data_IF_450064489282
#
_entry.id   IF_450064489282
#
_cell.length_a   1.000
_cell.length_b   1.000
_cell.length_c   1.000
_cell.angle_alpha   90.00
_cell.angle_beta   90.00
_cell.angle_gamma   90.00
#
_symmetry.space_group_name_H-M   'P 1'
#
loop_
_entity.id
_entity.type
_entity.pdbx_description
1 polymer ?
#
# COMPACT_ATOMS: atom_id res chain seq x y z
N UNK A 1 22.91 2.32 -27.73
CA UNK A 1 22.56 3.68 -26.37
C UNK A 1 22.56 4.95 -27.03
N UNK A 2 23.90 5.46 -28.12
CA UNK A 2 23.62 6.24 -29.01
C UNK A 2 22.46 6.99 -29.53
N UNK A 3 21.28 6.02 -30.41
CA UNK A 3 20.31 5.87 -30.55
C UNK A 3 19.32 6.13 -29.70
N UNK A 4 18.58 5.50 -28.69
CA UNK A 4 17.57 6.01 -27.77
C UNK A 4 17.74 6.80 -26.84
N UNK A 5 18.90 7.18 -26.72
CA UNK A 5 19.13 9.21 -25.76
C UNK A 5 19.38 9.75 -26.83
N UNK A 6 19.41 10.06 -28.48
CA UNK A 6 19.28 10.66 -29.59
C UNK A 6 18.11 10.83 -30.31
N UNK A 7 16.76 9.82 -30.05
CA UNK A 7 15.75 9.35 -30.49
C UNK A 7 14.63 10.48 -30.52
N UNK A 8 14.27 10.97 -29.18
CA UNK A 8 13.94 12.16 -28.64
C UNK A 8 14.42 13.85 -29.56
N UNK A 9 15.39 13.53 -29.50
CA UNK A 9 15.80 14.80 -29.86
C UNK A 9 16.42 14.95 -31.75
N UNK A 10 15.98 13.83 -32.28
CA UNK A 10 16.51 13.86 -33.78
C UNK A 10 15.54 14.28 -34.86
N UNK A 11 14.70 15.00 -34.10
CA UNK A 11 13.66 15.87 -35.07
C UNK A 11 14.30 17.46 -34.59
N UNK A 12 15.23 18.02 -33.71
CA UNK A 12 16.17 19.14 -33.26
C UNK A 12 16.35 19.81 -34.41
N UNK A 13 15.95 20.98 -34.66
CA UNK A 13 16.42 21.90 -36.02
C UNK A 13 17.48 22.47 -35.35
N UNK A 14 18.12 22.35 -34.21
CA UNK A 14 20.10 23.02 -33.89
C UNK A 14 20.14 21.44 -33.27
N UNK A 15 21.21 20.75 -34.11
CA UNK A 15 22.65 19.73 -33.20
C UNK A 15 23.56 20.37 -32.78
N UNK A 16 23.60 21.60 -32.61
CA UNK A 16 25.40 22.35 -31.74
C UNK A 16 24.69 22.11 -30.81
N UNK A 17 23.57 22.14 -30.08
CA UNK A 17 23.09 22.40 -28.66
C UNK A 17 22.92 21.11 -27.82
N UNK A 18 22.47 20.07 -28.47
CA UNK A 18 22.06 18.67 -28.13
C UNK A 18 23.12 18.32 -27.03
N UNK A 19 24.07 18.57 -27.08
CA UNK A 19 25.21 17.74 -25.58
C UNK A 19 24.61 19.11 -24.21
N UNK A 20 24.58 20.44 -24.95
CA UNK A 20 24.47 21.35 -23.55
C UNK A 20 22.62 20.90 -23.49
N UNK A 21 21.81 20.98 -24.22
CA UNK A 21 20.52 20.42 -23.80
C UNK A 21 20.55 19.12 -23.32
N UNK A 22 20.81 17.96 -23.50
CA UNK A 22 21.17 16.74 -22.88
C UNK A 22 21.72 16.93 -21.22
N UNK A 23 22.99 18.16 -21.02
CA UNK A 23 23.76 18.14 -19.83
C UNK A 23 22.85 19.03 -18.81
N UNK A 24 21.93 19.95 -18.98
CA UNK A 24 20.70 20.28 -18.90
C UNK A 24 19.80 19.86 -18.04
N UNK A 25 19.41 18.89 -18.98
CA UNK A 25 18.01 17.52 -18.72
C UNK A 25 18.37 16.61 -17.61
N UNK A 26 19.86 15.83 -17.88
CA UNK A 26 20.39 15.46 -16.68
C UNK A 26 20.67 16.03 -14.94
N UNK A 27 21.14 17.55 -15.40
CA UNK A 27 21.14 18.40 -14.04
C UNK A 27 19.57 18.46 -13.68
N UNK A 28 18.38 18.81 -14.29
CA UNK A 28 17.26 18.84 -13.82
C UNK A 28 16.55 17.58 -12.89
N UNK A 29 16.96 16.60 -13.69
CA UNK A 29 16.51 15.39 -13.15
C UNK A 29 17.38 14.83 -11.65
N UNK A 30 18.64 15.45 -11.41
CA UNK A 30 19.72 14.86 -10.51
C UNK A 30 19.09 16.16 -9.18
N UNK A 31 18.37 17.61 -9.61
CA UNK A 31 18.10 18.25 -8.86
C UNK A 31 16.79 17.89 -8.64
N UNK A 32 15.99 17.52 -9.11
CA UNK A 32 14.67 16.85 -8.86
C UNK A 32 14.41 15.92 -7.85
N UNK A 33 14.98 14.69 -8.30
CA UNK A 33 15.64 13.62 -7.30
C UNK A 33 16.04 13.98 -6.24
N UNK A 34 16.91 14.52 -5.94
CA UNK A 34 18.02 15.98 -4.47
C UNK A 34 16.52 16.20 -3.87
N UNK A 35 15.83 16.91 -4.49
CA UNK A 35 14.41 17.88 -3.67
C UNK A 35 13.17 17.36 -3.43
N UNK A 36 13.28 15.56 -4.21
CA UNK A 36 12.64 15.05 -3.99
C UNK A 36 12.60 14.35 -2.24
N UNK A 37 13.68 13.74 -1.85
CA UNK A 37 14.06 13.60 -0.89
C UNK A 37 14.63 14.61 -0.04
N UNK A 38 13.42 14.89 1.01
CA UNK A 38 13.89 15.11 2.62
C UNK A 38 13.60 14.91 3.82
N UNK A 39 15.00 15.04 4.08
CA UNK A 39 15.32 14.04 5.42
C UNK A 39 15.16 12.23 4.96
N UNK A 40 14.41 11.87 5.74
CA UNK A 40 14.24 10.82 5.49
C UNK A 40 12.83 10.01 4.86
N UNK A 41 12.28 11.21 3.97
CA UNK A 41 11.13 11.39 3.42
C UNK A 41 11.27 11.76 2.36
N UNK A 42 9.94 10.97 1.46
CA UNK A 42 9.94 11.55 -0.31
C UNK A 42 8.40 12.37 -0.51
N UNK A 43 9.10 13.93 -0.84
CA UNK A 43 7.90 14.60 -0.83
C UNK A 43 7.35 14.62 -1.90
N UNK A 44 7.74 14.09 -3.09
CA UNK A 44 7.15 14.11 -4.74
C UNK A 44 7.22 12.82 -4.64
N UNK A 45 6.10 12.24 -3.85
CA UNK A 45 5.36 10.91 -4.28
C UNK A 45 5.06 10.68 -5.88
N UNK A 46 5.07 11.57 -6.62
CA UNK A 46 4.57 11.59 -8.10
C UNK A 46 6.20 11.73 -9.32
N UNK A 47 7.27 10.83 -8.55
CA UNK A 47 8.62 11.35 -9.26
C UNK A 47 8.72 10.23 -9.83
N UNK A 48 8.65 10.74 -11.31
CA UNK A 48 8.98 9.66 -12.86
C UNK A 48 10.14 9.04 -12.13
N UNK A 49 9.78 7.34 -12.79
CA UNK A 49 11.23 6.68 -13.07
C UNK A 49 12.36 6.90 -12.82
N UNK A 50 13.43 6.45 -12.68
CA UNK A 50 14.97 6.92 -12.71
C UNK A 50 14.87 6.71 -14.46
N UNK A 51 14.93 5.29 -14.29
CA UNK A 51 14.97 4.72 -15.84
C UNK A 51 13.73 3.83 -16.66
N UNK A 52 14.11 3.86 -17.90
CA UNK A 52 12.53 3.31 -18.35
C UNK A 52 13.86 2.52 -19.88
N UNK A 53 13.15 1.19 -20.13
CA UNK A 53 13.35 0.12 -21.00
C UNK A 53 12.45 0.82 -22.51
N UNK A 54 13.48 1.66 -23.34
CA UNK A 54 13.26 1.76 -24.79
C UNK A 54 13.40 0.91 -25.49
N UNK A 55 11.89 0.63 -26.00
CA UNK A 55 11.66 -0.90 -27.01
C UNK A 55 11.83 -1.05 -28.18
N UNK A 56 12.13 0.39 -28.77
CA UNK A 56 12.63 0.30 -30.49
C UNK A 56 14.01 0.17 -30.09
N UNK A 57 15.10 1.03 -29.13
CA UNK A 57 16.84 0.69 -29.10
C UNK A 57 17.05 -0.20 -28.34
N UNK A 58 16.03 -1.04 -27.60
CA UNK A 58 15.80 -2.54 -27.00
C UNK A 58 17.46 -2.18 -25.60
N UNK A 59 17.01 -0.80 -25.10
CA UNK A 59 17.98 0.09 -24.08
C UNK A 59 17.04 0.45 -22.86
N UNK A 60 17.68 0.38 -21.79
CA UNK A 60 17.45 0.92 -20.91
C UNK A 60 18.20 2.48 -20.81
N UNK A 61 17.04 3.65 -20.33
CA UNK A 61 17.29 5.00 -20.59
C UNK A 61 17.15 5.77 -19.50
N UNK A 62 17.72 6.64 -19.58
CA UNK A 62 17.24 7.89 -17.87
C UNK A 62 16.29 8.30 -18.25
N UNK A 63 14.88 8.23 -17.40
CA UNK A 63 13.93 8.71 -17.87
C UNK A 63 13.34 10.66 -18.42
N UNK A 64 14.59 11.07 -18.09
CA UNK A 64 14.35 12.89 -18.56
C UNK A 64 14.92 13.10 -20.11
N UNK A 65 15.04 11.70 -20.50
CA UNK A 65 15.23 11.91 -22.12
C UNK A 65 14.12 11.68 -23.11
N UNK A 66 13.19 11.51 -22.37
CA UNK A 66 11.69 11.68 -22.91
C UNK A 66 11.55 13.16 -23.19
N UNK A 67 10.14 13.44 -24.34
CA UNK A 67 10.16 14.63 -24.33
C UNK A 67 9.07 14.95 -23.51
N UNK A 68 8.97 16.73 -23.19
CA UNK A 68 8.48 16.95 -21.56
C UNK A 68 6.79 16.78 -22.55
N UNK A 69 6.25 16.49 -23.58
CA UNK A 69 4.84 17.21 -23.98
C UNK A 69 4.74 15.29 -24.35
N UNK A 70 5.80 15.27 -24.03
CA UNK A 70 5.25 12.68 -24.58
C UNK A 70 4.43 12.49 -23.30
N UNK A 71 2.89 12.85 -23.55
CA UNK A 71 1.86 12.12 -22.04
C UNK A 71 1.76 10.90 -22.03
N UNK A 72 2.38 9.93 -22.84
CA UNK A 72 2.43 8.59 -22.77
C UNK A 72 3.51 8.41 -21.74
N UNK A 73 2.71 7.11 -20.66
CA UNK A 73 3.35 6.83 -19.06
C UNK A 73 4.25 5.67 -20.19
N UNK A 74 5.52 5.42 -19.41
CA UNK A 74 5.91 3.76 -19.78
C UNK A 74 4.89 2.37 -19.63
N UNK A 75 5.01 1.76 -19.94
CA UNK A 75 3.55 0.70 -19.36
C UNK A 75 4.26 -0.17 -18.77
N UNK A 76 4.29 -0.05 -17.46
CA UNK A 76 4.87 -1.03 -16.44
C UNK A 76 4.25 -2.42 -16.61
N UNK A 77 5.34 -3.24 -16.45
CA UNK A 77 5.20 -4.57 -16.74
C UNK A 77 5.30 -5.11 -15.32
N UNK A 78 4.01 -6.02 -14.74
CA UNK A 78 4.00 -6.88 -13.66
C UNK A 78 4.84 -8.23 -13.55
N UNK A 79 4.72 -8.74 -12.88
CA UNK A 79 5.13 -10.34 -13.12
C UNK A 79 5.48 -11.03 -11.40
N UNK A 80 5.22 -12.44 -11.68
CA UNK A 80 5.16 -13.63 -10.64
C UNK A 80 7.02 -13.73 -10.38
N UNK A 81 7.40 -13.84 -9.39
CA UNK A 81 8.61 -14.29 -8.87
C UNK A 81 9.29 -15.94 -9.16
N UNK A 82 9.96 -15.72 -10.14
CA UNK A 82 10.19 -17.69 -10.07
C UNK A 82 10.91 -18.37 -8.56
N UNK A 83 11.16 -19.58 -8.92
CA UNK A 83 12.42 -20.05 -7.16
C UNK A 83 13.55 -20.06 -8.19
N UNK A 84 14.61 -19.44 -6.99
CA UNK A 84 15.94 -19.52 -7.37
C UNK A 84 16.09 -20.40 -8.31
N UNK A 85 16.47 -21.77 -7.67
CA UNK A 85 16.10 -23.36 -8.82
C UNK A 85 16.02 -22.89 -10.71
N UNK A 86 14.88 -21.77 -10.74
CA UNK A 86 14.08 -21.57 -12.02
C UNK A 86 14.39 -19.97 -12.34
N UNK A 87 14.88 -19.80 -11.84
CA UNK A 87 15.95 -18.49 -12.68
C UNK A 87 17.14 -18.70 -12.73
N UNK A 88 17.70 -17.61 -13.84
CA UNK A 88 18.79 -17.00 -14.38
C UNK A 88 19.55 -15.53 -14.27
N UNK A 89 20.30 -15.89 -13.70
CA UNK A 89 20.71 -14.27 -13.50
C UNK A 89 21.80 -14.18 -14.87
N UNK A 90 20.89 -12.96 -15.32
CA UNK A 90 20.99 -13.13 -17.03
C UNK A 90 22.01 -11.87 -16.75
N UNK A 91 22.98 -11.21 -17.63
CA UNK A 91 23.70 -10.01 -17.65
C UNK A 91 23.31 -9.90 -19.39
N UNK A 92 22.69 -8.37 -19.56
CA UNK A 92 22.34 -8.10 -20.99
C UNK A 92 22.63 -6.63 -20.82
N UNK A 93 23.27 -6.65 -22.62
CA UNK A 93 23.76 -4.97 -23.22
C UNK A 93 22.43 -3.96 -22.84
N UNK A 94 21.30 -4.39 -22.65
CA UNK A 94 19.85 -4.04 -22.39
C UNK A 94 19.97 -2.87 -21.17
N UNK A 95 20.47 -3.51 -20.37
CA UNK A 95 20.64 -2.31 -19.04
C UNK A 95 22.70 -2.22 -19.05
N UNK A 96 23.30 -2.47 -20.12
CA UNK A 96 24.70 -2.04 -20.29
C UNK A 96 25.60 -3.10 -19.69
N UNK A 97 24.96 -3.67 -19.16
CA UNK A 97 26.05 -5.18 -17.99
C UNK A 97 26.38 -4.68 -17.27
N UNK A 98 25.26 -3.33 -16.39
CA UNK A 98 25.76 -2.47 -14.86
C UNK A 98 25.04 -3.22 -13.84
N UNK A 99 24.39 -4.32 -14.09
CA UNK A 99 23.74 -5.22 -12.80
C UNK A 99 22.92 -6.18 -13.36
N UNK A 100 22.90 -7.52 -12.86
CA UNK A 100 22.77 -9.11 -13.65
C UNK A 100 20.78 -8.61 -13.21
N UNK A 101 20.15 -9.35 -14.00
CA UNK A 101 18.84 -9.30 -14.59
C UNK A 101 18.31 -10.68 -14.04
N UNK A 102 17.55 -10.93 -12.68
CA UNK A 102 17.33 -12.07 -12.43
C UNK A 102 15.95 -12.73 -13.77
N UNK A 103 15.37 -13.40 -14.26
CA UNK A 103 14.28 -14.19 -15.40
C UNK A 103 14.17 -15.14 -14.96
N UNK A 104 13.33 -16.02 -15.05
CA UNK A 104 13.19 -17.50 -15.12
C UNK A 104 13.96 -17.98 -16.66
N UNK A 105 14.18 -19.10 -16.12
CA UNK A 105 14.72 -19.75 -17.29
C UNK A 105 15.21 -19.94 -18.85
N UNK A 106 14.01 -20.16 -18.86
CA UNK A 106 12.72 -20.46 -20.20
C UNK A 106 12.13 -18.96 -20.36
N UNK A 107 12.43 -18.09 -19.89
CA UNK A 107 12.25 -16.56 -20.42
C UNK A 107 12.78 -15.94 -21.27
N UNK A 108 12.43 -15.06 -22.22
CA UNK A 108 13.55 -14.34 -22.98
C UNK A 108 13.40 -12.76 -23.72
N UNK A 109 14.08 -11.79 -23.05
CA UNK A 109 13.45 -10.15 -23.06
C UNK A 109 13.08 -9.98 -24.73
N UNK A 110 13.74 -10.47 -25.68
CA UNK A 110 13.16 -9.91 -26.46
C UNK A 110 12.05 -10.69 -27.07
N UNK A 111 11.42 -11.63 -26.95
CA UNK A 111 10.10 -11.94 -26.84
C UNK A 111 9.43 -11.14 -26.28
N UNK A 112 9.68 -10.51 -24.59
CA UNK A 112 8.54 -10.31 -23.97
C UNK A 112 8.38 -8.67 -24.81
N UNK A 113 9.81 -8.01 -25.23
CA UNK A 113 9.91 -6.35 -26.00
C UNK A 113 9.05 -7.03 -27.36
N UNK A 114 8.85 -7.88 -27.92
CA UNK A 114 8.28 -8.00 -29.13
C UNK A 114 6.45 -8.01 -29.13
N UNK A 115 6.08 -8.69 -27.88
CA UNK A 115 4.72 -8.21 -27.63
C UNK A 115 4.43 -7.09 -27.03
N UNK A 116 5.39 -6.31 -26.25
CA UNK A 116 4.95 -4.97 -25.40
C UNK A 116 4.65 -4.03 -27.26
N UNK A 117 5.89 -4.54 -28.76
CA UNK A 117 5.61 -3.58 -29.49
C UNK A 117 4.76 -3.84 -30.10
N UNK A 118 4.24 -5.25 -30.10
CA UNK A 118 2.80 -5.43 -30.85
C UNK A 118 1.68 -4.66 -30.14
N UNK A 119 1.58 -4.38 -28.77
CA UNK A 119 0.81 -3.45 -28.14
C UNK A 119 0.68 -2.20 -28.21
N UNK A 120 1.73 -1.78 -29.34
CA UNK A 120 1.92 -0.15 -29.97
C UNK A 120 3.17 0.51 -28.94
N UNK A 121 3.71 -0.11 -27.88
CA UNK A 121 4.33 0.18 -27.04
C UNK A 121 5.53 1.03 -27.20
N UNK A 122 5.97 1.87 -27.02
CA UNK A 122 7.25 2.71 -27.41
C UNK A 122 8.78 2.68 -25.89
N UNK A 123 8.04 2.36 -24.54
CA UNK A 123 8.27 2.41 -23.44
C UNK A 123 7.99 1.69 -22.33
N UNK A 124 8.48 0.86 -22.08
CA UNK A 124 8.19 -0.04 -20.60
C UNK A 124 9.12 0.55 -19.54
N UNK A 125 8.47 -0.34 -18.05
CA UNK A 125 9.05 -0.06 -17.03
C UNK A 125 8.93 -1.58 -16.47
N UNK A 126 9.88 -2.01 -16.71
CA UNK A 126 10.25 -3.73 -15.70
C UNK A 126 11.47 -3.26 -14.77
N UNK A 127 11.04 -3.77 -13.50
CA UNK A 127 11.52 -3.47 -12.27
C UNK A 127 12.94 -4.37 -11.96
N UNK A 128 12.91 -5.23 -12.53
CA UNK A 128 14.59 -6.36 -12.72
C UNK A 128 15.42 -5.51 -14.00
N UNK A 129 14.45 -4.73 -15.15
CA UNK A 129 15.50 -3.62 -16.12
C UNK A 129 15.64 -2.70 -15.35
N UNK A 130 14.66 -1.92 -14.92
CA UNK A 130 15.03 -0.14 -14.89
C UNK A 130 15.32 0.06 -13.65
N UNK A 131 14.84 -0.48 -12.27
CA UNK A 131 15.74 -0.57 -10.89
C UNK A 131 17.62 -1.39 -11.31
N UNK A 132 18.39 -0.56 -10.47
CA UNK A 132 19.47 -1.32 -10.50
C UNK A 132 19.35 -2.50 -9.41
N UNK A 133 20.02 -3.81 -9.81
CA UNK A 133 19.98 -5.22 -9.05
C UNK A 133 20.71 -5.85 -8.27
N UNK A 134 20.93 -6.59 -7.16
CA UNK A 134 22.01 -7.01 -6.51
C UNK A 134 22.75 -7.75 -7.09
N UNK A 135 24.19 -7.23 -6.58
CA UNK A 135 25.26 -8.45 -7.44
C UNK A 135 26.20 -7.50 -8.56
N UNK A 136 25.79 -6.54 -8.59
CA UNK A 136 26.34 -5.42 -9.91
C UNK A 136 27.32 -4.72 -9.31
N UNK A 137 28.60 -4.07 -10.57
CA UNK A 137 29.01 -2.88 -10.39
C UNK A 137 28.12 -1.78 -9.61
N UNK A 138 28.69 -0.77 -8.99
CA UNK A 138 28.15 0.06 -7.69
C UNK A 138 26.42 -0.27 -7.00
N UNK A 139 27.17 -1.27 -5.86
CA UNK A 139 26.22 -1.69 -5.04
C UNK A 139 25.90 -0.39 -4.11
N UNK A 140 27.23 0.75 -3.71
CA UNK A 140 26.62 1.54 -3.31
C UNK A 140 25.73 2.71 -3.51
N UNK A 141 25.64 3.21 -5.24
CA UNK A 141 24.73 3.21 -5.86
C UNK A 141 23.44 3.13 -6.00
N UNK A 142 23.21 1.26 -5.43
CA UNK A 142 22.16 0.56 -5.46
C UNK A 142 21.35 1.36 -4.15
N UNK A 143 22.07 1.24 -3.39
CA UNK A 143 21.21 1.32 -1.91
C UNK A 143 20.97 3.14 -2.06
N UNK A 144 21.59 4.18 -2.57
CA UNK A 144 21.56 5.20 -3.10
C UNK A 144 20.07 6.11 -3.76
N UNK A 145 20.27 4.63 -5.13
CA UNK A 145 19.09 5.14 -6.15
C UNK A 145 18.10 4.28 -5.01
N UNK A 146 17.99 2.91 -4.29
CA UNK A 146 16.80 2.37 -3.55
C UNK A 146 16.04 3.06 -3.30
N UNK A 147 16.62 4.25 -1.71
CA UNK A 147 16.15 5.15 -0.85
C UNK A 147 14.91 5.70 -1.15
N UNK A 148 15.27 6.45 -2.70
CA UNK A 148 13.87 7.00 -3.86
C UNK A 148 12.97 6.08 -4.59
N UNK A 149 13.85 5.16 -5.56
CA UNK A 149 13.26 4.83 -6.37
C UNK A 149 12.23 3.31 -6.13
N UNK A 150 13.12 2.88 -4.90
CA UNK A 150 11.81 1.57 -4.23
C UNK A 150 10.52 1.64 -3.83
N UNK A 151 10.68 3.11 -3.13
CA UNK A 151 9.55 3.29 -2.42
C UNK A 151 8.56 4.25 -3.45
N UNK A 152 9.18 4.59 -4.86
CA UNK A 152 8.07 5.59 -5.65
C UNK A 152 7.46 5.01 -6.92
N UNK A 153 8.12 3.04 -6.58
CA UNK A 153 7.72 2.13 -7.57
C UNK A 153 5.89 2.17 -7.73
N UNK A 154 5.09 2.45 -7.05
CA UNK A 154 3.76 2.42 -7.21
C UNK A 154 3.35 3.66 -7.57
N UNK A 155 3.91 4.77 -7.87
CA UNK A 155 3.26 5.89 -9.05
C UNK A 155 3.73 5.52 -9.88
N UNK A 156 4.47 4.48 -10.64
CA UNK A 156 4.53 4.01 -12.29
C UNK A 156 3.84 2.92 -12.79
N UNK A 157 3.29 2.41 -11.42
CA UNK A 157 2.12 1.02 -12.12
C UNK A 157 1.00 1.77 -11.18
N UNK A 158 0.49 3.28 -10.73
CA UNK A 158 -0.92 3.51 -10.47
C UNK A 158 -1.20 4.38 -11.71
N UNK A 159 -0.56 4.66 -12.57
CA UNK A 159 -0.73 5.85 -13.85
C UNK A 159 -0.69 5.21 -14.99
N UNK A 160 -0.35 4.05 -14.93
CA UNK A 160 -0.32 2.89 -16.01
C UNK A 160 -1.22 1.65 -16.25
N UNK A 161 -0.98 1.07 -17.67
CA UNK A 161 -1.84 0.19 -17.99
C UNK A 161 -1.07 -0.55 -17.36
N UNK A 162 -1.36 -1.69 -16.78
CA UNK A 162 -0.25 -2.68 -16.17
C UNK A 162 -0.48 -3.86 -16.60
N UNK A 163 0.37 -4.56 -17.68
CA UNK A 163 0.73 -6.05 -18.09
C UNK A 163 1.02 -6.55 -17.34
N UNK A 164 0.13 -7.84 -16.88
CA UNK A 164 0.90 -9.09 -16.07
C UNK A 164 0.85 -10.40 -16.64
N UNK A 165 2.38 -10.80 -16.21
CA UNK A 165 2.21 -12.04 -16.01
C UNK A 165 2.62 -13.25 -14.82
N UNK A 166 1.02 -13.40 -14.42
CA UNK A 166 0.83 -14.47 -13.48
C UNK A 166 1.47 -15.52 -13.17
N UNK A 167 2.21 -16.30 -13.99
CA UNK A 167 2.62 -17.04 -13.79
C UNK A 167 4.55 -17.21 -14.22
N UNK A 168 5.05 -15.82 -14.35
CA UNK A 168 6.27 -15.45 -14.24
C UNK A 168 6.55 -14.74 -15.44
N UNK A 169 7.44 -14.19 -15.74
CA UNK A 169 7.91 -13.29 -16.31
C UNK A 169 7.85 -13.68 -17.41
N UNK A 170 7.69 -13.43 -18.81
CA UNK A 170 7.53 -14.04 -20.49
C UNK A 170 7.03 -15.09 -20.45
N UNK A 171 6.01 -15.79 -19.54
CA UNK A 171 5.39 -17.18 -19.68
C UNK A 171 4.43 -17.70 -19.15
N UNK A 172 3.67 -18.43 -20.64
CA UNK A 172 1.94 -18.52 -20.31
C UNK A 172 1.47 -18.48 -19.37
N UNK A 173 0.44 -17.76 -19.16
CA UNK A 173 -0.29 -18.06 -18.22
C UNK A 173 -0.80 -19.43 -18.04
N UNK A 174 -0.71 -20.40 -17.28
CA UNK A 174 -0.34 -21.67 -16.54
C UNK A 174 -1.64 -21.71 -15.25
N UNK A 175 -2.17 -22.53 -15.06
CA UNK A 175 -2.68 -22.86 -13.54
C UNK A 175 -2.77 -24.24 -13.23
N UNK A 176 -2.02 -24.99 -12.48
CA UNK A 176 -1.17 -26.05 -11.63
C UNK A 176 -1.92 -25.91 -10.07
N UNK A 177 -2.43 -27.30 -9.78
CA UNK A 177 -2.82 -27.64 -8.07
C UNK A 177 -1.25 -26.80 -7.69
N UNK A 178 -1.75 -26.27 -6.07
CA UNK A 178 -0.92 -25.59 -5.67
C UNK A 178 -0.12 -23.82 -6.11
N UNK A 179 -0.48 -23.87 -7.72
CA UNK A 179 -0.29 -22.85 -7.68
C UNK A 179 -0.40 -21.28 -7.49
N UNK A 180 -1.60 -21.45 -6.39
CA UNK A 180 -2.24 -20.21 -5.96
C UNK A 180 -1.34 -19.91 -4.51
N UNK A 181 -1.48 -21.25 -3.96
CA UNK A 181 -0.37 -21.15 -2.54
C UNK A 181 0.90 -20.95 -2.52
N UNK A 182 1.17 -21.08 -3.81
CA UNK A 182 2.95 -20.69 -4.03
C UNK A 182 3.45 -19.42 -2.85
N UNK A 183 4.29 -19.15 -2.70
CA UNK A 183 5.11 -18.06 -1.87
C UNK A 183 5.56 -17.52 -3.54
N UNK A 184 5.44 -18.08 -4.85
CA UNK A 184 5.88 -17.21 -5.82
C UNK A 184 4.90 -16.48 -6.76
N UNK A 185 3.29 -17.13 -6.11
CA UNK A 185 2.53 -16.59 -6.86
C UNK A 185 2.43 -15.29 -6.71
N UNK A 186 1.44 -14.87 -7.74
CA UNK A 186 1.46 -13.37 -8.41
C UNK A 186 0.64 -12.52 -7.05
N UNK A 187 -0.09 -12.79 -6.61
CA UNK A 187 -1.36 -13.30 -5.70
C UNK A 187 -1.01 -12.37 -4.22
N UNK A 188 0.49 -13.84 -3.83
CA UNK A 188 0.94 -13.64 -2.45
C UNK A 188 1.78 -12.99 -2.30
N UNK A 189 2.80 -12.23 -3.18
CA UNK A 189 3.85 -11.47 -2.86
C UNK A 189 3.67 -9.80 -3.05
N UNK A 190 4.14 -9.68 -1.63
CA UNK A 190 3.91 -8.17 -1.15
C UNK A 190 3.77 -6.98 -1.91
N UNK A 191 5.07 -6.73 -2.70
CA UNK A 191 5.55 -6.13 -3.81
C UNK A 191 4.38 -6.02 -4.82
N UNK A 192 3.17 -6.79 -5.41
CA UNK A 192 2.48 -7.18 -6.68
C UNK A 192 1.09 -6.32 -5.89
N UNK A 193 1.29 -5.88 -4.80
CA UNK A 193 -0.08 -5.98 -4.08
C UNK A 193 -0.27 -4.03 -4.44
N UNK A 194 0.66 -3.18 -4.97
CA UNK A 194 0.76 -1.58 -5.43
C UNK A 194 0.72 -2.02 -7.14
N UNK A 195 1.12 -3.17 -7.59
CA UNK A 195 1.38 -3.16 -9.18
C UNK A 195 -0.12 -3.35 -9.41
N UNK A 196 -1.00 -2.60 -9.71
CA UNK A 196 -2.77 -2.81 -10.16
C UNK A 196 -2.83 -2.30 -11.17
N UNK A 197 -2.17 -0.83 -11.16
CA UNK A 197 -2.46 0.51 -12.36
C UNK A 197 -3.67 0.45 -11.91
N UNK A 198 -4.14 1.40 -13.59
CA UNK A 198 -5.59 1.67 -13.39
C UNK A 198 -6.71 0.70 -14.24
N UNK A 199 -5.80 -0.07 -15.33
CA UNK A 199 -6.12 -1.17 -15.79
C UNK A 199 -4.99 -2.11 -15.83
N UNK A 200 -5.20 -3.78 -15.72
CA UNK A 200 -4.30 -4.77 -15.93
C UNK A 200 -5.34 -5.58 -16.99
N UNK A 201 -3.97 -5.72 -17.72
CA UNK A 201 -4.07 -6.52 -18.50
C UNK A 201 -3.43 -7.77 -18.37
N UNK A 202 -3.68 -9.23 -18.17
CA UNK A 202 -2.97 -10.41 -17.89
C UNK A 202 -2.09 -10.85 -19.49
N UNK A 203 -1.04 -11.01 -19.33
CA UNK A 203 0.24 -11.33 -20.13
C UNK A 203 0.43 -12.86 -20.37
N UNK A 204 0.88 -13.23 -21.50
CA UNK A 204 0.88 -15.12 -21.82
C UNK A 204 -0.33 -15.72 -21.74
N UNK A 205 -1.71 -15.08 -21.98
CA UNK A 205 -3.07 -15.22 -22.51
C UNK A 205 -3.09 -16.32 -23.57
N UNK A 206 -3.82 -17.81 -23.55
CA UNK A 206 -3.68 -18.70 -24.46
C UNK A 206 -5.10 -19.07 -24.49
N UNK A 207 -5.51 -19.18 -26.13
CA UNK A 207 -6.92 -19.77 -26.04
C UNK A 207 -7.22 -20.80 -25.35
N UNK A 208 -6.74 -21.77 -24.78
CA UNK A 208 -7.04 -22.62 -23.80
C UNK A 208 -6.08 -22.68 -22.42
N UNK A 209 -6.51 -21.50 -22.14
CA UNK A 209 -5.72 -20.97 -21.18
C UNK A 209 -6.80 -20.68 -20.03
N UNK A 210 -6.50 -20.48 -18.68
CA UNK A 210 -7.72 -20.44 -17.39
C UNK A 210 -8.70 -19.16 -17.51
N UNK A 211 -7.96 -17.92 -18.33
CA UNK A 211 -8.93 -17.18 -18.39
C UNK A 211 -10.20 -17.36 -19.61
N UNK A 212 -9.92 -17.93 -20.54
CA UNK A 212 -11.26 -18.48 -21.23
C UNK A 212 -11.85 -19.74 -20.74
N UNK A 213 -11.48 -20.30 -19.66
CA UNK A 213 -12.54 -21.29 -18.81
C UNK A 213 -13.98 -21.04 -18.60
N UNK A 214 -14.75 -22.00 -19.02
CA UNK A 214 -16.24 -22.13 -19.44
C UNK A 214 -16.65 -21.67 -17.97
N UNK A 215 -17.62 -20.66 -17.41
CA UNK A 215 -18.49 -20.35 -16.74
C UNK A 215 -19.69 -20.68 -16.94
N UNK A 216 -20.39 -22.11 -16.45
CA UNK A 216 -21.51 -22.82 -16.23
C UNK A 216 -22.42 -22.23 -15.02
N UNK A 217 -23.69 -21.17 -15.16
CA UNK A 217 -24.64 -21.16 -13.96
C UNK A 217 -23.76 -20.65 -12.99
N UNK A 218 -22.40 -19.53 -13.36
CA UNK A 218 -22.25 -18.95 -12.18
C UNK A 218 -20.81 -20.08 -12.15
N UNK A 219 -20.30 -21.35 -12.23
CA UNK A 219 -19.59 -22.28 -11.41
C UNK A 219 -18.39 -22.69 -12.81
N UNK A 220 -17.11 -22.67 -12.21
CA UNK A 220 -16.23 -23.08 -13.26
C UNK A 220 -15.96 -24.71 -13.09
N UNK A 221 -15.57 -25.11 -14.23
CA UNK A 221 -15.43 -26.98 -14.06
C UNK A 221 -14.48 -27.25 -12.79
N UNK A 222 -13.66 -26.41 -12.28
CA UNK A 222 -12.88 -27.16 -10.93
C UNK A 222 -12.99 -25.83 -9.86
N UNK A 223 -12.83 -26.39 -9.08
CA UNK A 223 -12.41 -25.28 -7.50
C UNK A 223 -11.06 -24.32 -7.57
N UNK A 224 -10.03 -25.04 -8.36
CA UNK A 224 -8.80 -23.97 -8.77
C UNK A 224 -9.08 -23.05 -9.27
N UNK A 225 -10.02 -23.43 -10.64
CA UNK A 225 -10.24 -22.27 -11.38
C UNK A 225 -11.25 -21.22 -10.84
N UNK A 226 -12.45 -21.74 -9.97
CA UNK A 226 -12.78 -20.84 -9.52
C UNK A 226 -12.63 -19.48 -8.29
N UNK A 227 -11.58 -20.25 -7.39
CA UNK A 227 -10.43 -19.34 -6.61
C UNK A 227 -9.61 -18.84 -7.55
N UNK A 228 -9.20 -18.93 -9.18
CA UNK A 228 -8.11 -18.27 -9.48
C UNK A 228 -9.11 -17.10 -9.95
N UNK A 229 -10.46 -17.19 -10.92
CA UNK A 229 -10.98 -16.07 -10.83
C UNK A 229 -12.01 -15.07 -9.60
N UNK A 230 -12.12 -15.67 -8.67
CA UNK A 230 -12.56 -15.12 -7.24
C UNK A 230 -11.00 -13.62 -6.82
N UNK A 231 -10.21 -14.70 -6.71
CA UNK A 231 -8.81 -14.03 -6.36
C UNK A 231 -8.40 -12.31 -8.08
N UNK A 232 -8.73 -13.07 -8.72
CA UNK A 232 -8.51 -12.26 -9.97
C UNK A 232 -9.87 -10.95 -9.90
N UNK A 233 -10.85 -11.35 -9.28
CA UNK A 233 -11.88 -10.05 -9.39
C UNK A 233 -12.06 -9.36 -8.28
N UNK A 234 -11.26 -10.25 -7.02
CA UNK A 234 -10.87 -9.15 -5.74
C UNK A 234 -9.73 -8.29 -6.11
N UNK A 235 -8.63 -8.67 -7.26
CA UNK A 235 -8.01 -7.58 -7.67
C UNK A 235 -8.53 -6.07 -8.25
N UNK A 236 -9.31 -6.10 -8.68
CA UNK A 236 -10.24 -5.42 -9.25
C UNK A 236 -10.87 -4.14 -8.34
N UNK A 237 -11.50 -5.01 -7.60
CA UNK A 237 -12.72 -4.50 -6.58
C UNK A 237 -11.61 -3.66 -5.44
N UNK A 238 -10.92 -4.04 -5.07
CA UNK A 238 -10.20 -3.77 -3.41
C UNK A 238 -9.88 -1.90 -3.67
N UNK A 239 -11.30 -1.73 -3.08
CA UNK A 239 -10.89 0.04 -2.60
C UNK A 239 -9.51 0.57 -1.78
N UNK A 240 -9.09 1.42 -1.83
CA UNK A 240 -8.12 1.90 -0.86
C UNK A 240 -8.15 2.51 0.20
N UNK A 241 -8.31 1.18 0.76
CA UNK A 241 -9.09 1.33 2.47
C UNK A 241 -8.15 0.81 3.34
N UNK A 242 -7.64 1.22 4.25
CA UNK A 242 -6.35 1.01 5.21
C UNK A 242 -7.06 -0.71 5.63
N UNK A 243 -8.28 -0.90 6.44
CA UNK A 243 -8.18 -2.47 6.79
C UNK A 243 -8.43 -3.35 6.11
N UNK A 244 -8.55 -3.39 4.70
CA UNK A 244 -8.58 -4.42 3.12
C UNK A 244 -7.33 -3.97 2.64
N UNK A 245 -6.52 -3.14 3.15
CA UNK A 245 -5.08 -3.54 2.41
C UNK A 245 -4.02 -4.14 3.55
N UNK A 246 -4.41 -4.09 4.51
CA UNK A 246 -3.69 -4.82 5.85
C UNK A 246 -4.20 -5.74 5.80
N UNK A 247 -5.29 -6.65 5.73
CA UNK A 247 -6.05 -7.82 6.00
C UNK A 247 -5.17 -8.58 4.33
N UNK A 248 -5.14 -7.73 3.11
CA UNK A 248 -4.44 -8.55 1.77
C UNK A 248 -3.05 -8.21 2.29
N UNK A 249 -2.41 -7.55 3.08
CA UNK A 249 -0.78 -7.56 2.78
C UNK A 249 -0.61 -8.48 3.97
N UNK A 250 -1.42 -8.27 4.73
CA UNK A 250 -1.10 -10.64 5.87
C UNK A 250 -1.27 -11.54 4.94
N UNK A 251 -2.07 -11.79 4.22
CA UNK A 251 -2.10 -12.52 3.30
C UNK A 251 -0.66 -13.17 2.35
N UNK A 252 0.13 -12.18 2.14
CA UNK A 252 1.59 -11.80 1.31
C UNK A 252 2.51 -12.19 2.16
N UNK A 253 3.65 -12.43 1.07
CA UNK A 253 5.07 -12.86 1.49
C UNK A 253 5.94 -11.82 0.79
N UNK A 254 6.87 -11.76 1.43
CA UNK A 254 8.46 -11.01 0.83
C UNK A 254 9.24 -11.71 1.47
N UNK A 255 10.90 -11.14 0.80
CA UNK A 255 11.71 -11.48 0.86
C UNK A 255 12.38 -10.67 1.85
N UNK A 256 12.58 -9.69 1.71
CA UNK A 256 12.59 -8.28 3.56
C UNK A 256 11.41 -8.10 3.85
N UNK A 257 11.00 -8.51 4.96
CA UNK A 257 10.04 -8.20 5.89
C UNK A 257 9.46 -6.71 5.62
N UNK A 258 10.74 -6.03 5.50
CA UNK A 258 10.47 -4.78 5.65
C UNK A 258 9.75 -3.91 3.86
N UNK A 259 9.69 -4.98 3.19
CA UNK A 259 8.84 -4.82 1.96
C UNK A 259 6.98 -4.87 1.62
N UNK A 260 6.86 -5.65 2.99
CA UNK A 260 5.57 -5.03 3.30
C UNK A 260 5.25 -4.04 3.87
N UNK A 261 5.77 -3.15 4.62
CA UNK A 261 5.46 -1.70 4.96
C UNK A 261 5.45 -1.28 3.89
N UNK A 262 6.71 -0.93 2.86
CA UNK A 262 7.23 0.00 1.49
C UNK A 262 6.11 -0.26 0.33
N UNK A 263 5.44 -1.09 0.33
CA UNK A 263 4.52 -1.81 -0.76
C UNK A 263 3.29 -1.35 -0.38
N UNK A 264 2.56 -0.38 1.04
CA UNK A 264 1.92 -0.13 1.18
C UNK A 264 1.82 1.32 1.00
N UNK A 265 2.74 1.99 0.97
CA UNK A 265 2.68 3.16 0.51
C UNK A 265 1.41 3.81 0.05
N UNK A 266 1.54 3.55 -1.28
CA UNK A 266 0.81 3.75 -2.46
C UNK A 266 -0.66 2.98 -2.28
N UNK A 267 -0.61 2.31 -1.19
CA UNK A 267 -2.11 1.68 -1.16
C UNK A 267 -2.90 2.62 -0.41
N UNK A 268 -2.16 3.37 0.82
CA UNK A 268 -2.48 3.58 1.65
C UNK A 268 -2.36 5.27 1.71
N UNK A 269 -2.38 5.33 0.33
CA UNK A 269 -2.32 6.91 -0.12
C UNK A 269 -1.71 8.28 0.70
N UNK A 270 -0.54 8.07 0.64
CA UNK A 270 0.83 9.01 1.64
C UNK A 270 1.11 10.06 0.69
N UNK A 271 0.74 11.18 1.53
CA UNK A 271 1.31 12.43 0.59
C UNK A 271 2.77 12.56 0.63
N UNK A 272 3.44 11.69 1.51
CA UNK A 272 4.87 12.12 1.75
C UNK A 272 5.41 10.33 1.44
N UNK A 273 6.23 10.09 1.25
CA UNK A 273 6.59 8.34 1.81
C UNK A 273 8.02 8.41 2.47
N UNK A 274 8.04 7.49 3.24
CA UNK A 274 9.51 6.79 4.29
C UNK A 274 10.30 6.54 2.99
N UNK A 275 11.48 7.05 3.01
CA UNK A 275 12.67 6.43 2.32
C UNK A 275 12.97 4.73 2.97
N UNK A 276 13.23 4.11 2.10
CA UNK A 276 13.52 2.58 2.06
C UNK A 276 14.75 2.36 2.63
N UNK A 277 15.02 1.87 3.16
CA UNK A 277 16.41 1.24 4.57
C UNK A 277 16.16 -0.45 4.46
N UNK A 278 16.74 -1.27 3.53
CA UNK A 278 16.62 -2.65 3.82
C UNK A 278 17.10 -2.94 5.43
N UNK A 279 17.20 -2.45 6.58
CA UNK A 279 18.42 -2.99 7.37
C UNK A 279 17.13 -2.42 8.09
N UNK A 280 15.84 -0.92 8.05
CA UNK A 280 15.36 -0.65 9.21
C UNK A 280 14.42 -1.96 9.86
N UNK A 281 14.55 -1.30 10.94
CA UNK A 281 13.61 -2.27 12.05
C UNK A 281 11.76 -2.29 11.16
N UNK A 282 11.04 -3.14 11.12
CA UNK A 282 9.52 -3.17 10.93
C UNK A 282 8.92 -2.14 11.63
N UNK A 283 9.21 -1.78 12.81
CA UNK A 283 8.29 -0.92 14.00
C UNK A 283 8.69 0.39 13.60
N UNK A 284 9.58 0.25 13.39
CA UNK A 284 10.75 2.25 12.93
C UNK A 284 9.42 2.34 11.08
N UNK A 285 10.32 1.22 10.67
CA UNK A 285 9.50 1.68 9.32
C UNK A 285 7.54 1.68 9.64
N UNK A 286 6.96 1.07 10.05
CA UNK A 286 5.87 1.20 10.01
C UNK A 286 5.70 2.14 10.42
N UNK A 287 6.14 3.01 11.79
CA UNK A 287 6.02 4.24 12.15
C UNK A 287 6.22 5.22 11.30
N UNK A 288 7.10 5.20 10.36
CA UNK A 288 7.69 6.54 9.32
C UNK A 288 6.12 6.13 7.92
N UNK A 289 5.90 4.91 7.76
CA UNK A 289 4.95 5.12 6.96
C UNK A 289 3.37 5.92 8.06
N UNK A 290 3.04 5.45 9.15
CA UNK A 290 1.77 5.96 9.85
C UNK A 290 2.17 7.70 9.99
N UNK A 291 3.40 7.79 10.06
CA UNK A 291 3.01 9.78 9.94
C UNK A 291 3.21 10.39 8.60
N UNK A 292 3.37 9.41 7.83
CA UNK A 292 3.37 10.37 6.27
C UNK A 292 2.11 9.73 5.55
N UNK A 293 1.23 8.87 6.13
CA UNK A 293 -0.26 8.31 5.65
C UNK A 293 -0.87 9.83 5.70
N UNK A 294 -2.10 9.94 4.68
CA UNK A 294 -2.78 10.56 4.57
C UNK A 294 -3.93 11.05 6.13
N UNK A 295 -4.45 12.27 6.45
CA UNK A 295 -5.20 12.32 7.80
C UNK A 295 -6.30 11.39 7.59
N UNK A 296 -6.90 11.49 6.74
CA UNK A 296 -8.22 10.58 6.27
C UNK A 296 -8.00 8.90 6.64
N UNK A 297 -6.44 8.64 6.11
CA UNK A 297 -6.63 7.12 6.19
C UNK A 297 -5.54 6.81 7.23
N UNK A 298 -5.09 7.84 8.31
CA UNK A 298 -4.57 7.37 10.00
C UNK A 298 -5.83 7.23 10.69
N UNK A 299 -7.19 7.68 10.56
CA UNK A 299 -7.74 7.64 11.68
C UNK A 299 -8.88 6.29 11.68
N UNK A 300 -8.59 5.18 10.65
CA UNK A 300 -8.76 3.80 11.21
C UNK A 300 -7.79 3.08 11.72
N UNK A 301 -6.87 3.83 12.09
CA UNK A 301 -6.15 2.85 12.87
C UNK A 301 -6.57 2.71 14.19
N UNK A 302 -7.07 3.98 14.63
CA UNK A 302 -8.03 3.80 16.11
C UNK A 302 -8.75 2.36 16.30
N UNK A 303 -9.35 2.09 15.15
CA UNK A 303 -9.94 1.09 15.56
C UNK A 303 -9.44 -0.32 15.22
N UNK A 304 -8.22 -0.94 14.40
CA UNK A 304 -7.70 -1.87 14.05
C UNK A 304 -7.24 -2.52 14.80
N UNK A 305 -7.36 -2.53 16.51
CA UNK A 305 -7.31 -3.56 17.35
C UNK A 305 -7.67 -2.91 18.82
N UNK A 306 -7.96 -3.72 19.39
CA UNK A 306 -9.19 -3.46 20.43
C UNK A 306 -8.13 -3.21 21.37
N UNK A 307 -6.82 -3.72 21.64
CA UNK A 307 -5.58 -3.13 22.20
C UNK A 307 -5.36 -1.74 22.25
N UNK A 308 -5.02 -1.05 23.43
CA UNK A 308 -4.22 0.05 23.07
C UNK A 308 -2.47 -0.43 22.55
N UNK A 309 -1.95 1.10 21.62
CA UNK A 309 -0.54 0.58 21.12
C UNK A 309 0.21 0.02 21.78
N UNK A 310 1.41 -0.72 21.80
CA UNK A 310 2.54 -1.60 22.37
C UNK A 310 3.89 -1.09 21.98
N UNK A 311 4.27 -0.15 20.84
CA UNK A 311 5.26 0.46 19.94
C UNK A 311 5.31 2.10 20.28
N UNK A 312 5.30 2.21 21.64
CA UNK A 312 5.24 3.83 22.17
C UNK A 312 3.78 4.53 21.93
N UNK A 313 3.11 4.97 21.13
CA UNK A 313 1.74 5.92 21.24
C UNK A 313 0.56 4.93 21.35
N UNK A 314 -0.18 5.05 21.99
CA UNK A 314 -1.21 3.99 22.63
C UNK A 314 -2.41 4.25 21.57
N UNK A 315 -2.72 4.79 20.63
CA UNK A 315 -4.03 5.18 20.20
C UNK A 315 -3.57 4.63 18.63
N UNK A 316 -2.19 3.88 18.47
CA UNK A 316 -2.33 2.92 16.73
C UNK A 316 -1.82 1.97 17.29
N UNK A 317 -2.03 1.06 16.55
CA UNK A 317 -1.42 0.08 16.68
C UNK A 317 0.35 -0.41 16.25
N UNK A 318 1.07 -0.95 17.10
CA UNK A 318 1.97 -1.77 16.19
C UNK A 318 2.35 -2.70 15.22
N UNK A 319 3.37 -2.52 14.49
CA UNK A 319 2.90 -3.54 12.87
C UNK A 319 2.85 -5.18 13.57
N UNK A 320 3.37 -5.28 14.60
CA UNK A 320 2.81 -6.82 14.98
C UNK A 320 1.48 -6.79 15.40
N UNK A 321 1.02 -6.19 16.05
CA UNK A 321 -0.61 -6.03 16.20
C UNK A 321 -0.93 -5.89 14.92
N UNK A 322 -0.83 -5.07 14.25
CA UNK A 322 -1.92 -5.13 13.12
C UNK A 322 -1.21 -6.76 11.84
N UNK A 323 -0.76 -7.09 12.41
CA UNK A 323 -0.10 -8.94 11.70
C UNK A 323 -0.70 -9.74 12.18
N UNK A 324 -1.12 -9.67 13.53
CA UNK A 324 -1.01 -11.10 14.24
C UNK A 324 -2.44 -11.30 15.13
N UNK A 325 -2.53 -9.76 15.62
CA UNK A 325 -4.26 -9.67 16.05
C UNK A 325 -5.87 -9.92 15.40
N UNK A 326 -6.73 -10.04 15.87
CA UNK A 326 -8.20 -10.01 14.99
C UNK A 326 -8.14 -8.79 14.44
N UNK A 327 -8.43 -8.63 13.67
CA UNK A 327 -8.98 -7.08 12.88
C UNK A 327 -10.41 -7.04 12.70
N UNK A 328 -10.94 -6.04 12.84
CA UNK A 328 -12.56 -6.01 12.59
C UNK A 328 -13.36 -6.73 11.50
N UNK A 329 -14.17 -7.86 11.41
CA UNK A 329 -15.24 -8.25 10.43
C UNK A 329 -15.92 -7.29 9.71
N UNK A 330 -15.82 -6.10 10.19
CA UNK A 330 -16.91 -5.73 9.45
C UNK A 330 -16.35 -4.12 8.86
N UNK A 331 -16.44 -3.69 7.34
CA UNK A 331 -15.96 -2.51 7.02
C UNK A 331 -15.83 -1.30 7.87
N UNK A 332 -14.96 -0.32 8.32
CA UNK A 332 -15.04 0.77 9.46
C UNK A 332 -14.90 1.76 8.02
N UNK A 333 -15.76 2.89 8.35
CA UNK A 333 -16.30 4.06 7.37
C UNK A 333 -15.48 5.34 8.61
N UNK A 334 -14.38 5.44 8.89
CA UNK A 334 -14.06 6.44 9.49
C UNK A 334 -14.58 8.02 9.48
N UNK A 335 -14.89 8.39 10.66
CA UNK A 335 -14.94 10.06 10.24
C UNK A 335 -14.08 10.76 10.84
N UNK A 336 -13.02 10.56 11.21
CA UNK A 336 -12.27 10.81 12.14
C UNK A 336 -11.34 11.74 11.00
N UNK A 337 -10.53 12.56 11.30
CA UNK A 337 -9.34 13.03 10.53
C UNK A 337 -7.99 12.99 11.78
N UNK A 338 -6.96 12.14 11.51
CA UNK A 338 -5.77 12.38 12.84
C UNK A 338 -4.36 13.22 11.92
N UNK A 339 -4.25 14.06 12.44
CA UNK A 339 -3.43 15.11 12.09
C UNK A 339 -2.24 14.69 12.55
N UNK A 340 -1.25 14.79 12.28
CA UNK A 340 0.54 14.88 12.57
C UNK A 340 1.02 15.79 13.01
N UNK A 341 1.46 16.52 13.55
CA UNK A 341 2.17 17.85 14.03
C UNK A 341 3.81 17.01 14.14
N UNK A 342 4.60 17.53 12.75
CA UNK A 342 6.14 16.72 13.28
C UNK A 342 7.50 17.93 14.04
N UNK A 343 6.68 18.88 14.59
CA UNK A 343 7.80 19.52 15.31
C UNK A 343 7.28 19.60 16.72
N UNK A 344 6.14 18.62 17.12
CA UNK A 344 5.88 18.68 18.43
C UNK A 344 5.85 17.03 18.33
N UNK A 345 5.99 15.73 17.60
CA UNK A 345 5.87 15.04 17.42
C UNK A 345 4.81 14.35 18.62
N UNK A 346 3.30 15.21 17.90
CA UNK A 346 2.14 14.47 18.50
C UNK A 346 1.48 14.74 17.61
N UNK A 347 0.08 13.95 17.80
CA UNK A 347 -0.90 13.13 17.30
C UNK A 347 -1.94 14.50 17.47
N UNK A 348 -2.71 14.32 16.87
CA UNK A 348 -4.55 15.20 17.15
C UNK A 348 -5.49 14.51 16.24
N UNK A 349 -6.67 14.66 16.84
CA UNK A 349 -7.57 15.08 16.12
C UNK A 349 -8.67 15.71 16.51
N UNK A 350 -9.38 16.42 15.19
CA UNK A 350 -10.95 17.07 16.12
C UNK A 350 -12.48 16.15 16.25
N UNK A 351 -12.99 15.84 17.32
CA UNK A 351 -14.13 14.94 17.16
C UNK A 351 -14.77 15.45 18.53
N UNK A 352 -16.04 14.79 18.49
CA UNK A 352 -16.82 14.67 19.23
C UNK A 352 -16.72 13.90 20.51
N UNK A 353 -16.80 14.30 21.54
CA UNK A 353 -16.24 13.31 22.54
C UNK A 353 -17.30 13.41 23.71
N UNK A 354 -17.50 12.45 24.77
CA UNK A 354 -18.42 12.07 25.48
C UNK A 354 -17.83 11.63 26.49
N UNK A 355 -17.78 11.82 28.01
CA UNK A 355 -17.79 11.38 29.59
C UNK A 355 -18.67 10.47 30.43
N UNK A 356 -18.06 9.41 30.30
CA UNK A 356 -19.63 8.43 31.14
C UNK A 356 -18.36 7.44 32.25
N UNK A 357 -19.24 6.68 32.99
CA UNK A 357 -19.28 5.61 33.46
C UNK A 357 -19.77 4.18 32.84
N UNK A 358 -18.36 3.63 32.62
CA UNK A 358 -18.77 2.10 31.41
C UNK A 358 -18.43 0.63 32.83
N UNK A 359 -19.56 0.09 32.52
CA UNK A 359 -19.92 -0.67 33.49
C UNK A 359 -20.66 -2.20 32.82
N UNK A 360 -20.44 -3.27 33.07
CA UNK A 360 -20.40 -4.54 32.59
C UNK A 360 -19.52 -5.40 31.32
N UNK A 361 -18.39 -4.84 31.21
CA UNK A 361 -17.22 -5.04 29.86
C UNK A 361 -16.37 -5.64 30.61
N UNK A 362 -16.15 -5.82 32.24
CA UNK A 362 -15.07 -5.88 32.76
C UNK A 362 -15.06 -7.47 32.65
N UNK A 363 -15.69 -8.08 32.34
CA UNK A 363 -15.76 -9.95 32.71
C UNK A 363 -15.73 -10.46 31.40
N UNK A 364 -15.44 -11.31 30.58
CA UNK A 364 -15.28 -11.84 29.76
C UNK A 364 -16.43 -13.79 30.01
N UNK A 365 -17.35 -13.02 29.21
CA UNK A 365 -18.28 -13.86 29.04
C UNK A 365 -18.62 -14.34 27.68
N UNK A 366 -18.23 -15.51 27.09
CA UNK A 366 -19.01 -15.69 25.67
C UNK A 366 -19.56 -15.00 24.74
N UNK A 367 -18.91 -14.95 23.71
CA UNK A 367 -19.98 -13.79 22.79
C UNK A 367 -19.32 -12.26 22.88
N UNK A 368 -19.98 -11.60 21.90
CA UNK A 368 -20.20 -9.94 22.42
C UNK A 368 -20.21 -9.90 24.19
N UNK A 369 -19.45 -8.21 24.53
CA UNK A 369 -19.53 -8.21 25.50
C UNK A 369 -20.76 -7.21 25.80
N UNK A 370 -21.95 -7.11 26.33
CA UNK A 370 -22.76 -6.07 26.41
C UNK A 370 -22.48 -4.84 28.01
N UNK A 371 -22.52 -3.71 28.16
CA UNK A 371 -22.24 -2.91 28.69
C UNK A 371 -23.41 -1.87 29.19
N UNK A 372 -23.21 -0.82 29.52
CA UNK A 372 -23.81 0.17 30.10
C UNK A 372 -22.70 1.22 30.25
N UNK A 373 -23.13 2.37 29.02
CA UNK A 373 -22.41 3.53 29.51
C UNK A 373 -23.23 4.53 30.41
N UNK A 374 -22.84 5.11 31.34
CA UNK A 374 -23.50 6.24 32.13
C UNK A 374 -23.50 7.53 32.37
N UNK A 375 -23.72 8.62 31.37
CA UNK A 375 -23.52 10.14 31.16
C UNK A 375 -24.23 11.25 32.15
N UNK A 376 -23.25 11.30 32.54
CA UNK A 376 -24.46 12.43 33.88
C UNK A 376 -24.22 13.79 32.99
N UNK A 377 -25.24 14.17 32.62
CA UNK A 377 -25.50 15.92 32.47
C UNK A 377 -25.08 16.28 33.68
N UNK A 378 -25.33 18.37 32.98
CA UNK A 378 -25.00 19.26 33.98
C UNK A 378 -26.21 19.73 34.80
N UNK A 379 -27.51 19.18 34.54
CA UNK A 379 -28.26 19.06 35.10
C UNK A 379 -29.18 18.00 36.37
N UNK A 380 -28.09 17.20 36.23
CA UNK A 380 -27.94 15.99 37.26
C UNK A 380 -28.15 14.90 36.54
N UNK A 381 -29.20 14.65 35.51
CA UNK A 381 -29.75 14.29 34.89
C UNK A 381 -28.88 12.88 33.95
N UNK A 382 -29.11 11.50 34.11
CA UNK A 382 -28.07 10.42 33.98
C UNK A 382 -29.17 9.67 32.78
N UNK A 383 -27.92 9.46 31.87
CA UNK A 383 -28.54 8.97 30.40
C UNK A 383 -28.16 7.53 30.60
N UNK A 384 -28.74 6.50 29.87
CA UNK A 384 -27.73 5.18 29.52
C UNK A 384 -27.77 4.72 28.70
N UNK A 385 -26.88 4.17 28.14
CA UNK A 385 -26.96 3.85 26.44
C UNK A 385 -26.16 2.19 27.00
N UNK A 386 -26.96 1.41 25.80
CA UNK A 386 -26.32 0.16 25.65
C UNK A 386 -25.06 0.47 24.87
N UNK A 387 -23.92 -0.66 25.34
CA UNK A 387 -22.80 -0.73 24.43
C UNK A 387 -21.98 -1.48 24.48
N UNK A 388 -21.54 -1.65 23.66
CA UNK A 388 -21.13 -3.48 23.00
C UNK A 388 -19.99 -3.22 22.70
N UNK A 389 -18.77 -4.60 22.88
CA UNK A 389 -17.26 -4.75 22.52
C UNK A 389 -17.73 -6.09 22.16
N UNK A 390 -16.96 -6.66 20.44
CA UNK A 390 -17.13 -7.75 20.18
C UNK A 390 -16.18 -7.63 19.97
N UNK A 391 -14.76 -8.09 21.02
CA UNK A 391 -13.47 -8.37 20.95
C UNK A 391 -13.33 -9.20 22.62
N UNK A 392 -12.39 -9.77 22.95
CA UNK A 392 -11.99 -10.16 24.31
C UNK A 392 -11.54 -9.34 24.84
N UNK A 393 -10.49 -8.22 24.79
CA UNK A 393 -9.90 -7.32 25.54
C UNK A 393 -11.03 -6.54 26.71
N UNK A 394 -10.57 -6.67 27.87
CA UNK A 394 -11.02 -6.41 28.90
C UNK A 394 -11.05 -4.70 28.71
N UNK A 395 -11.96 -4.30 29.48
CA UNK A 395 -12.35 -2.86 29.91
C UNK A 395 -13.21 -3.11 30.67
N UNK A 396 -11.74 -2.46 32.08
CA UNK A 396 -12.25 -2.22 33.58
C UNK A 396 -13.79 -1.39 33.28
N UNK A 397 -14.13 -1.21 34.83
CA UNK A 397 -15.64 -0.68 35.28
C UNK A 397 -14.49 0.41 36.03
N UNK A 398 -15.05 1.79 35.15
CA UNK A 398 -14.50 3.19 35.28
C UNK A 398 -15.15 4.31 34.39
N UNK A 399 -14.63 5.81 34.61
CA UNK A 399 -14.90 6.53 34.39
C UNK A 399 -14.03 6.91 32.90
N UNK A 400 -14.67 7.06 31.56
CA UNK A 400 -13.34 7.20 30.62
C UNK A 400 -14.29 8.46 29.56
N UNK A 401 -13.13 8.54 28.72
CA UNK A 401 -13.73 9.46 27.73
C UNK A 401 -13.71 8.85 26.47
N UNK A 402 -15.29 8.67 25.47
CA UNK A 402 -15.25 8.28 24.75
C UNK A 402 -15.39 9.38 23.22
N UNK A 403 -14.73 8.64 22.20
CA UNK A 403 -14.17 9.74 20.67
C UNK A 403 -14.75 8.80 19.86
N UNK A 404 -16.18 9.48 18.93
CA UNK A 404 -16.98 9.58 18.10
C UNK A 404 -16.16 9.11 17.12
N UNK A 405 -15.82 8.20 15.61
CA UNK A 405 -15.06 8.10 15.00
C UNK A 405 -15.65 7.67 13.74
N UNK A 406 -16.46 6.28 13.73
CA UNK A 406 -17.18 5.97 12.56
C UNK A 406 -18.26 5.61 12.37
N UNK A 407 -18.89 4.95 10.90
CA UNK A 407 -20.08 4.17 11.21
C UNK A 407 -19.33 3.19 11.07
N UNK A 408 -19.64 1.99 11.87
CA UNK A 408 -20.19 0.43 11.46
C UNK A 408 -21.34 -0.04 10.85
N UNK A 409 -20.93 -1.05 9.75
CA UNK A 409 -21.67 -1.40 8.76
C UNK A 409 -21.71 -2.71 9.10
N UNK A 410 -22.74 -3.26 9.61
CA UNK A 410 -23.16 -4.67 9.57
C UNK A 410 -24.51 -5.17 8.58
N UNK A 411 -24.17 -6.23 8.30
CA UNK A 411 -25.42 -7.05 7.36
C UNK A 411 -26.34 -6.72 7.37
N UNK A 412 -27.22 -5.97 8.66
CA UNK A 412 -28.80 -5.98 9.14
C UNK A 412 -28.27 -4.83 9.72
N UNK A 413 -27.55 -3.76 10.30
CA UNK A 413 -27.98 -2.43 11.10
C UNK A 413 -26.60 -1.88 10.89
N UNK A 414 -27.11 -0.45 11.49
CA UNK A 414 -25.82 0.33 11.25
C UNK A 414 -25.62 0.29 12.92
N UNK A 415 -24.11 0.37 13.22
CA UNK A 415 -24.01 0.93 14.50
C UNK A 415 -22.82 1.76 14.15
N UNK A 416 -22.32 2.24 15.72
CA UNK A 416 -20.83 3.29 15.55
C UNK A 416 -20.18 3.54 16.52
N UNK A 417 -18.96 3.18 15.59
CA UNK A 417 -17.77 2.95 16.79
C UNK A 417 -17.20 3.97 17.35
N UNK A 418 -16.61 3.99 19.10
CA UNK A 418 -16.67 4.52 19.44
C UNK A 418 -14.98 4.36 20.02
N UNK A 419 -13.80 5.18 20.18
CA UNK A 419 -12.73 4.60 20.82
C UNK A 419 -12.86 4.96 22.43
N UNK A 420 -12.76 4.11 23.14
CA UNK A 420 -12.32 4.05 25.03
C UNK A 420 -11.39 4.49 25.00
N UNK A 421 -11.24 5.63 26.45
CA UNK A 421 -9.94 6.30 26.48
C UNK A 421 -9.59 6.95 27.74
N UNK A 422 -8.55 7.62 28.30
CA UNK A 422 -8.49 8.21 29.48
C UNK A 422 -8.20 9.33 29.01
N UNK A 423 -9.02 10.17 29.39
CA UNK A 423 -8.48 11.68 29.87
C UNK A 423 -7.15 11.54 30.39
N UNK A 424 -6.03 12.19 30.30
CA UNK A 424 -5.05 12.43 30.92
C UNK A 424 -5.06 14.73 31.05
N UNK A 425 -4.02 14.80 32.37
CA UNK A 425 -3.42 16.26 32.20
C UNK A 425 -3.44 16.74 30.68
N UNK A 426 -3.43 17.70 30.75
CA UNK A 426 -3.12 18.74 29.36
C UNK A 426 -3.75 18.41 28.28
N UNK A 427 -5.11 17.91 28.15
CA UNK A 427 -5.92 16.89 27.01
C UNK A 427 -5.29 16.23 26.04
N UNK A 428 -4.23 15.64 26.96
CA UNK A 428 -3.82 13.76 26.04
C UNK A 428 -4.77 13.02 26.21
N UNK A 429 -5.07 12.07 25.52
CA UNK A 429 -5.98 10.92 25.56
C UNK A 429 -5.34 10.36 25.10
N UNK A 430 -5.21 9.05 26.11
CA UNK A 430 -5.01 7.06 25.97
C UNK A 430 -5.92 6.77 25.67
N UNK A 431 -6.12 5.67 24.66
CA UNK A 431 -6.35 4.72 24.22
C UNK A 431 -6.55 3.32 24.93
N UNK A 432 -7.77 3.17 25.12
CA UNK A 432 -8.42 1.58 26.44
C UNK A 432 -8.76 0.78 25.38
N UNK A 433 -9.51 0.94 24.67
CA UNK A 433 -9.86 0.11 23.98
C UNK A 433 -11.03 0.33 22.43
N UNK A 434 -11.83 -0.19 21.91
CA UNK A 434 -13.14 -0.29 21.22
C UNK A 434 -14.53 -0.56 21.63
N UNK A 435 -15.63 0.10 21.42
CA UNK A 435 -16.66 -0.10 21.57
C UNK A 435 -17.59 0.15 20.24
N UNK A 436 -18.90 -0.85 20.60
CA UNK A 436 -20.34 0.26 19.26
C UNK A 436 -21.20 0.46 20.49
N UNK A 437 -21.84 1.07 19.96
CA UNK A 437 -23.68 2.19 20.12
C UNK A 437 -24.54 2.60 19.39
N UNK A 438 -25.20 2.18 20.00
CA UNK A 438 -26.56 2.90 18.72
C UNK A 438 -26.76 3.93 19.52
N UNK A 439 -26.89 5.16 17.69
CA UNK A 439 -26.87 6.64 18.15
C UNK A 439 -28.32 7.06 18.21
N UNK A 440 -29.29 6.00 18.25
CA UNK A 440 -30.42 7.02 18.48
C UNK A 440 -31.41 7.58 19.77
N UNK A 441 -30.45 8.36 20.07
CA UNK A 441 -30.61 9.12 21.35
C UNK A 441 -29.20 10.04 21.45
N UNK A 442 -27.96 10.28 21.21
CA UNK A 442 -26.63 10.68 21.41
C UNK A 442 -26.98 11.96 20.69
N UNK A 443 -27.43 12.78 19.41
CA UNK A 443 -27.00 13.70 19.40
C UNK A 443 -27.75 14.97 19.73
N UNK A 444 -28.23 14.80 21.24
CA UNK A 444 -28.40 15.43 22.09
C UNK A 444 -27.63 15.42 23.12
N UNK A 445 -26.99 14.88 23.47
CA UNK A 445 -25.45 14.81 24.74
C UNK A 445 -24.24 14.77 24.07
N UNK A 446 -23.93 14.72 23.18
CA UNK A 446 -22.66 14.58 22.58
C UNK A 446 -21.98 16.39 22.90
N UNK A 447 -20.62 16.34 23.22
CA UNK A 447 -20.17 17.76 23.85
C UNK A 447 -19.87 18.16 21.76
N UNK A 448 -19.32 19.66 22.12
CA UNK A 448 -18.77 20.35 20.52
C UNK A 448 -17.61 19.48 20.53
N UNK A 449 -17.24 19.61 19.27
CA UNK A 449 -16.03 19.19 18.64
C UNK A 449 -15.10 19.68 19.27
N UNK A 450 -14.20 18.88 20.04
CA UNK A 450 -12.89 19.31 20.72
C UNK A 450 -11.50 18.84 19.77
N UNK A 451 -10.27 19.70 19.82
CA UNK A 451 -9.29 19.06 19.54
C UNK A 451 -8.60 18.29 20.31
N UNK A 452 -8.27 17.17 20.55
CA UNK A 452 -7.69 15.90 21.13
C UNK A 452 -6.58 15.60 21.02
N UNK A 453 -5.71 15.84 21.91
CA UNK A 453 -4.44 15.12 21.56
C UNK A 453 -4.23 13.67 22.21
N UNK A 454 -3.53 12.30 21.08
CA UNK A 454 -3.73 11.42 21.28
C UNK A 454 -2.53 10.40 21.34
#
# INVERSE_FOLDING_TARGET
>A
MTYGRLRNIWYTNNWSTIRDELCRQEGKDREKRRRALSGNRIVDTLLPPRRVWDLYSNRVVPYWIRKADDMSLPRPISHAWMDEKDRAVVWTSINRNEWPVPIPKDANLNLIRIEMLNLGEEYAWLDVLCLRQVGGPGEDLRIEEWKVDVPTIGAVYRRGDVLCYLSGLGRPLTLKEGDLESDRCWFRRAWTLQERGYEIEIAGDTPDGPLHAECKDGKYETELLTRFHEQLQSMHRMAFRVLPALKEMRKRVSTNPVDKIAGLAFILDSDTIPAYHESASLEEAWIALVNTMYNERRGPLLFLCAEPGNAGKKWRPSWDQVMMKPLPAYNLDPCILVCWDEKREEDWCDAECIEGLVRGLAVVKGGHRRGKLIVARQDGKKHRFKITAVHKYLIPEDTYTLIYCCVVQHKSSRSYGWVVGRSLPEGNFEKVSVLEMSRNRLRRIIEDRQCILI
#
